data_IF_985628031423
#
_entry.id   IF_985628031423
#
_cell.length_a   1.000
_cell.length_b   1.000
_cell.length_c   1.000
_cell.angle_alpha   90.00
_cell.angle_beta   90.00
_cell.angle_gamma   90.00
#
_symmetry.space_group_name_H-M   'P 1'
#
loop_
_entity.id
_entity.type
_entity.pdbx_description
1 polymer ?
#
# COMPACT_ATOMS: atom_id res chain seq x y z
N UNK A 1 -4.37 23.65 -13.46
CA UNK A 1 -3.56 22.70 -12.83
C UNK A 1 -4.57 21.99 -12.36
N UNK A 2 -4.80 20.53 -12.00
CA UNK A 2 -5.77 19.87 -11.44
C UNK A 2 -5.07 19.67 -10.31
N UNK A 3 -5.62 20.09 -9.56
CA UNK A 3 -6.18 19.53 -7.94
C UNK A 3 -6.23 18.28 -7.31
N UNK A 4 -5.24 17.74 -5.85
CA UNK A 4 -5.95 16.56 -5.52
C UNK A 4 -6.54 16.71 -4.39
N UNK A 5 -7.93 16.42 -4.77
CA UNK A 5 -8.61 16.39 -3.47
C UNK A 5 -9.70 14.74 -3.16
N UNK A 6 -9.50 14.87 -1.94
CA UNK A 6 -10.04 13.63 -1.03
C UNK A 6 -11.48 13.13 -1.66
N UNK A 7 -11.36 11.84 -2.22
CA UNK A 7 -12.80 11.76 -3.42
C UNK A 7 -13.86 10.91 -1.82
N UNK A 8 -13.24 10.35 -1.03
CA UNK A 8 -13.90 9.23 -0.45
C UNK A 8 -12.81 9.29 1.07
N UNK A 9 -13.31 9.59 2.44
CA UNK A 9 -12.38 9.28 3.62
C UNK A 9 -13.43 7.91 4.12
N UNK A 10 -13.47 6.70 4.80
CA UNK A 10 -13.50 5.94 5.45
C UNK A 10 -12.72 5.61 6.80
N UNK A 11 -13.63 5.49 7.42
CA UNK A 11 -12.88 5.04 8.74
C UNK A 11 -12.93 3.74 9.56
N UNK A 12 -13.48 2.79 8.41
CA UNK A 12 -13.30 1.67 8.59
C UNK A 12 -12.11 0.96 9.01
N UNK A 13 -11.94 0.08 10.10
CA UNK A 13 -10.61 -0.59 10.19
C UNK A 13 -10.41 -1.95 8.76
N UNK A 14 -11.56 -1.97 8.22
CA UNK A 14 -11.23 -3.75 7.47
C UNK A 14 -10.05 -3.32 6.05
N UNK A 15 -9.58 -3.78 6.05
CA UNK A 15 -8.78 -3.88 4.99
C UNK A 15 -9.54 -4.31 3.37
N UNK A 16 -10.38 -5.10 3.69
CA UNK A 16 -11.28 -5.67 2.26
C UNK A 16 -12.15 -4.69 2.07
N UNK A 17 -12.52 -3.78 2.73
CA UNK A 17 -13.20 -2.79 2.66
C UNK A 17 -12.78 -1.44 1.43
N UNK A 18 -11.26 -1.36 2.03
CA UNK A 18 -10.64 -0.62 1.38
C UNK A 18 -10.24 -0.72 0.38
N UNK A 19 -9.48 -1.96 0.10
CA UNK A 19 -9.65 -2.91 -1.48
C UNK A 19 -10.95 -2.56 -2.32
N UNK A 20 -11.65 -2.80 -1.34
CA UNK A 20 -12.97 -2.80 -2.51
C UNK A 20 -13.61 -1.36 -3.24
N UNK A 21 -12.81 -0.39 -2.47
CA UNK A 21 -12.72 0.89 -2.76
C UNK A 21 -11.96 1.57 -3.70
N UNK A 22 -10.74 0.72 -4.28
CA UNK A 22 -10.19 0.95 -5.39
C UNK A 22 -10.71 0.45 -6.82
N UNK A 23 -10.74 1.76 -7.85
CA UNK A 23 -11.61 0.77 -8.48
C UNK A 23 -10.09 0.21 -10.17
N UNK A 24 -10.98 -0.51 -11.12
CA UNK A 24 -9.98 -1.20 -11.55
C UNK A 24 -9.59 -0.95 -12.92
N UNK A 25 -10.32 0.57 -13.28
CA UNK A 25 -9.55 1.30 -14.25
C UNK A 25 -9.41 2.46 -14.08
N UNK A 26 -8.99 2.84 -12.91
CA UNK A 26 -8.22 4.44 -12.92
C UNK A 26 -7.23 3.93 -11.53
N UNK A 27 -6.78 4.93 -11.64
CA UNK A 27 -5.33 5.67 -11.24
C UNK A 27 -6.26 6.10 -9.64
N UNK A 28 -5.32 5.78 -8.10
CA UNK A 28 -5.61 6.42 -7.30
C UNK A 28 -4.82 6.41 -6.20
N UNK A 29 -4.85 7.06 -5.49
CA UNK A 29 -3.78 7.42 -4.05
C UNK A 29 -4.65 6.87 -2.90
N UNK A 30 -4.25 6.57 -1.56
CA UNK A 30 -4.59 5.98 -1.32
C UNK A 30 -4.17 6.15 0.48
N UNK A 31 -4.64 6.15 1.31
CA UNK A 31 -3.70 5.79 2.70
C UNK A 31 -4.53 5.31 3.44
N UNK A 32 -3.66 4.36 3.95
CA UNK A 32 -3.93 3.39 5.18
C UNK A 32 -3.41 3.07 6.26
N UNK A 33 -4.33 2.94 7.46
CA UNK A 33 -3.42 2.85 8.66
C UNK A 33 -3.11 1.27 8.78
N UNK A 34 -2.01 0.70 9.16
CA UNK A 34 -1.61 -0.72 8.83
C UNK A 34 -1.67 -0.99 10.69
N UNK A 35 -2.24 -1.55 11.37
CA UNK A 35 -2.32 -1.79 12.80
C UNK A 35 -1.85 -3.48 12.66
N UNK A 36 -0.64 -3.67 13.29
CA UNK A 36 -0.52 -4.58 13.34
C UNK A 36 0.23 -5.05 14.72
N UNK A 37 0.32 -6.23 14.86
CA UNK A 37 0.70 -7.43 16.52
C UNK A 37 2.01 -7.27 16.69
N UNK A 38 3.10 -6.84 17.18
CA UNK A 38 4.46 -7.21 16.99
C UNK A 38 4.63 -7.93 18.55
N UNK A 39 3.72 -8.77 18.39
CA UNK A 39 4.47 -10.17 19.88
C UNK A 39 4.10 -9.55 21.00
N UNK A 40 5.32 -8.82 22.05
CA UNK A 40 5.19 -8.48 23.20
C UNK A 40 5.09 -6.90 23.32
N UNK A 41 5.61 -6.36 22.14
CA UNK A 41 5.69 -4.74 22.25
C UNK A 41 4.26 -4.14 22.13
N UNK A 42 3.28 -5.22 22.12
CA UNK A 42 1.96 -4.57 21.32
C UNK A 42 1.77 -4.09 20.36
N UNK A 43 0.45 -3.41 20.01
CA UNK A 43 -0.09 -2.85 18.79
C UNK A 43 0.55 -1.67 18.13
N UNK A 44 0.94 -2.07 17.03
CA UNK A 44 1.05 -0.95 16.36
C UNK A 44 0.76 -0.29 15.03
N UNK A 45 1.06 0.77 14.93
CA UNK A 45 -0.05 1.22 13.23
C UNK A 45 1.28 1.95 12.31
N UNK A 46 1.13 1.60 11.57
CA UNK A 46 2.03 2.51 10.39
C UNK A 46 1.50 2.66 9.41
N UNK A 47 1.14 3.87 8.88
CA UNK A 47 0.49 5.00 7.90
C UNK A 47 1.54 4.65 6.36
N UNK A 48 0.89 3.73 5.52
CA UNK A 48 1.06 3.30 4.85
C UNK A 48 0.47 4.71 3.28
N UNK A 49 1.40 4.86 2.78
CA UNK A 49 0.55 5.38 1.35
C UNK A 49 0.65 4.26 -0.01
N UNK A 50 -0.60 4.33 -0.61
CA UNK A 50 -0.78 3.65 -1.81
C UNK A 50 -1.01 4.48 -3.38
N UNK A 51 0.16 4.06 -3.89
CA UNK A 51 -0.11 4.33 -5.19
C UNK A 51 -0.59 3.36 -6.17
N UNK A 52 -2.22 2.93 -6.33
CA UNK A 52 -2.58 2.65 -7.35
C UNK A 52 -2.67 2.87 -8.60
N UNK A 53 -2.76 1.85 -9.66
CA UNK A 53 -2.26 2.47 -10.88
C UNK A 53 -2.38 0.71 -11.66
N UNK A 54 -3.74 0.53 -11.93
CA UNK A 54 -3.95 -0.52 -12.72
C UNK A 54 -3.83 -0.57 -13.80
N UNK A 55 -3.53 -1.85 -14.42
CA UNK A 55 -2.75 -1.73 -15.98
C UNK A 55 -4.09 -1.11 -16.87
N UNK A 56 -5.12 -1.55 -16.65
CA UNK A 56 -6.47 -0.96 -17.25
C UNK A 56 -6.36 0.32 -17.55
N UNK A 57 -5.89 1.18 -16.10
CA UNK A 57 -5.63 2.55 -16.29
C UNK A 57 -4.86 3.41 -17.82
N UNK A 58 -5.84 4.25 -18.31
CA UNK A 58 -5.00 4.81 -19.35
C UNK A 58 -3.57 5.49 -19.27
N UNK A 59 -2.92 5.51 -20.03
CA UNK A 59 -1.37 5.88 -19.84
C UNK A 59 -1.39 7.02 -19.51
N UNK A 60 -2.11 8.00 -19.81
CA UNK A 60 -1.91 9.02 -20.04
C UNK A 60 -2.41 9.16 -18.27
N UNK A 61 -3.13 8.86 -17.93
CA UNK A 61 -3.42 9.12 -16.21
C UNK A 61 -2.50 8.43 -15.44
N UNK A 62 -1.79 7.15 -15.60
CA UNK A 62 -1.32 6.43 -15.07
C UNK A 62 0.36 7.79 -14.81
N UNK A 63 0.64 8.60 -16.14
CA UNK A 63 1.77 9.37 -16.06
C UNK A 63 1.54 10.76 -15.18
N UNK A 64 0.15 11.23 -15.20
CA UNK A 64 -0.48 12.33 -14.30
C UNK A 64 0.20 11.88 -12.90
N UNK A 65 -0.93 10.51 -12.46
CA UNK A 65 -0.48 9.82 -11.31
C UNK A 65 1.07 9.77 -10.78
N UNK A 66 1.78 9.44 -11.58
CA UNK A 66 3.01 9.10 -11.18
C UNK A 66 3.63 10.09 -11.34
N UNK A 67 3.69 11.20 -11.87
CA UNK A 67 4.35 12.88 -11.71
C UNK A 67 3.92 13.40 -10.47
N UNK A 68 2.47 13.68 -10.09
CA UNK A 68 2.11 14.16 -8.92
C UNK A 68 2.21 13.23 -7.59
N UNK A 69 3.12 11.59 -7.59
CA UNK A 69 3.28 11.17 -6.54
C UNK A 69 3.66 12.02 -5.29
N UNK A 70 5.36 12.22 -5.64
CA UNK A 70 6.24 12.80 -5.09
C UNK A 70 5.61 14.04 -4.17
N UNK A 71 5.12 14.77 -5.20
CA UNK A 71 4.54 15.55 -4.22
C UNK A 71 3.36 16.08 -3.02
N UNK A 72 2.70 14.58 -3.43
CA UNK A 72 1.86 14.14 -2.40
C UNK A 72 2.17 13.59 -1.24
N UNK A 73 3.32 12.50 -1.91
CA UNK A 73 4.22 12.14 -0.46
C UNK A 73 4.71 13.10 0.68
N UNK A 74 5.31 13.58 -0.06
CA UNK A 74 5.97 14.97 0.72
C UNK A 74 5.11 15.89 1.47
N UNK A 75 4.11 16.21 0.74
CA UNK A 75 3.17 16.70 1.81
C UNK A 75 2.06 16.14 2.84
N UNK A 76 2.25 14.60 3.03
CA UNK A 76 2.07 13.59 3.90
C UNK A 76 3.01 13.47 5.05
N UNK A 77 3.20 13.90 5.84
CA UNK A 77 4.14 13.36 6.84
C UNK A 77 3.73 12.65 7.60
N UNK A 78 4.64 11.19 8.07
CA UNK A 78 4.13 10.26 8.78
C UNK A 78 4.29 9.29 7.64
N UNK A 79 4.27 8.77 7.08
CA UNK A 79 4.30 7.96 5.86
C UNK A 79 5.35 6.27 6.49
N UNK A 80 5.35 6.27 7.26
CA UNK A 80 6.49 5.08 7.32
C UNK A 80 6.61 4.32 6.47
N UNK A 81 5.50 3.97 5.32
CA UNK A 81 6.17 3.32 3.72
C UNK A 81 5.12 3.21 2.60
N UNK A 82 5.54 2.88 1.68
CA UNK A 82 4.80 3.76 -0.06
C UNK A 82 4.90 2.04 -0.31
N UNK A 83 3.54 1.73 -1.25
CA UNK A 83 3.14 0.66 -1.28
C UNK A 83 2.82 0.90 -3.08
N UNK A 84 3.29 0.67 -4.20
CA UNK A 84 2.36 0.72 -5.47
C UNK A 84 2.32 -1.04 -6.14
N UNK A 85 0.93 -0.37 -6.26
CA UNK A 85 -0.05 -1.95 -7.28
C UNK A 85 0.02 -1.59 -7.96
N UNK A 86 -0.45 -2.26 -8.62
CA UNK A 86 -1.23 -2.54 -10.40
C UNK A 86 -2.06 -3.89 -10.54
N UNK A 87 -1.87 -4.68 -9.43
CA UNK A 87 -3.37 -5.37 -9.30
C UNK A 87 -3.51 -5.55 -8.16
N UNK A 88 -4.62 -6.04 -7.63
CA UNK A 88 -5.32 -6.45 -6.26
C UNK A 88 -4.38 -7.38 -5.73
N UNK A 89 -3.74 -8.25 -6.37
CA UNK A 89 -2.60 -9.01 -6.04
C UNK A 89 -1.51 -8.41 -5.24
N UNK A 90 -0.95 -7.37 -5.69
CA UNK A 90 0.09 -6.51 -5.18
C UNK A 90 -0.14 -6.00 -4.10
N UNK A 91 -1.44 -5.08 -3.98
CA UNK A 91 -2.09 -4.58 -2.48
C UNK A 91 -2.73 -5.75 -1.84
N UNK A 92 -2.52 -6.92 -1.67
CA UNK A 92 -3.43 -8.25 -0.71
C UNK A 92 -3.07 -7.70 0.68
N UNK A 93 -3.46 -7.88 1.94
CA UNK A 93 -3.19 -7.62 2.89
C UNK A 93 -1.93 -8.62 3.39
N UNK A 94 -1.62 -9.68 2.84
CA UNK A 94 -0.50 -10.99 3.12
C UNK A 94 0.68 -10.15 2.21
N UNK A 95 0.34 -9.57 1.47
CA UNK A 95 1.78 -9.22 0.33
C UNK A 95 2.35 -7.64 1.03
N UNK A 96 1.49 -6.63 1.53
CA UNK A 96 1.58 -5.37 2.17
C UNK A 96 2.02 -5.82 3.68
N UNK A 97 1.19 -6.98 4.33
CA UNK A 97 2.08 -7.25 5.34
C UNK A 97 3.19 -7.72 5.21
N UNK A 98 3.88 -8.22 4.43
CA UNK A 98 4.83 -8.92 4.61
C UNK A 98 6.04 -7.71 3.89
N UNK A 99 5.76 -7.18 3.14
CA UNK A 99 6.65 -5.73 2.72
C UNK A 99 6.53 -5.17 4.05
N UNK A 100 5.47 -4.79 5.27
CA UNK A 100 5.80 -3.87 6.12
C UNK A 100 6.49 -4.68 7.44
N UNK A 101 6.17 -5.98 8.03
CA UNK A 101 7.06 -7.07 8.78
C UNK A 101 8.39 -6.84 8.07
N UNK A 102 9.05 -7.13 6.99
CA UNK A 102 10.02 -7.14 6.42
C UNK A 102 11.01 -5.75 6.43
N UNK A 103 10.37 -4.79 6.84
CA UNK A 103 10.75 -3.33 6.93
C UNK A 103 11.41 -3.00 8.49
N UNK A 104 10.27 -4.01 9.34
CA UNK A 104 10.71 -4.11 10.82
C UNK A 104 12.70 -4.79 10.72
N UNK A 105 13.58 -3.66 11.33
CA UNK A 105 14.65 -3.90 11.43
C UNK A 105 14.89 -4.98 12.90
N UNK A 106 14.30 -6.36 12.42
CA UNK A 106 14.95 -7.59 12.91
C UNK A 106 16.47 -8.00 12.02
N UNK A 107 17.35 -7.45 12.98
CA UNK A 107 18.67 -8.03 12.91
C UNK A 107 18.59 -9.15 12.63
N UNK A 108 19.02 -9.75 10.95
CA UNK A 108 19.83 -10.98 10.92
C UNK A 108 18.78 -12.39 10.76
N UNK A 109 17.61 -12.06 9.75
CA UNK A 109 17.21 -12.98 9.07
C UNK A 109 17.83 -13.50 7.92
N UNK A 110 18.39 -14.28 7.32
CA UNK A 110 18.40 -15.20 6.52
C UNK A 110 17.27 -15.61 6.18
N UNK A 111 16.52 -15.70 4.80
CA UNK A 111 15.37 -15.67 4.49
C UNK A 111 15.80 -17.26 3.45
N UNK A 112 15.55 -18.14 3.34
CA UNK A 112 15.62 -19.86 2.81
C UNK A 112 13.96 -19.51 1.95
N UNK A 113 14.58 -19.48 0.55
CA UNK A 113 13.87 -20.14 -0.18
C UNK A 113 12.83 -21.50 -0.23
N UNK A 114 12.05 -21.48 0.54
CA UNK A 114 11.40 -22.65 0.35
C UNK A 114 10.66 -23.37 -0.55
N UNK A 115 11.42 -23.80 -2.04
CA UNK A 115 10.46 -24.40 -3.10
C UNK A 115 9.99 -25.73 -2.43
N UNK A 116 8.51 -25.85 -2.41
CA UNK A 116 7.76 -26.73 -2.32
C UNK A 116 8.49 -27.77 -3.11
N UNK A 117 8.80 -29.01 -2.40
CA UNK A 117 8.42 -29.97 -3.69
C UNK A 117 7.32 -30.31 -3.09
N UNK A 118 6.58 -30.78 -4.82
CA UNK A 118 5.63 -32.23 -5.02
C UNK A 118 6.53 -32.93 -5.52
N UNK A 119 5.82 -34.39 -4.88
CA UNK A 119 6.81 -35.65 -4.83
C UNK A 119 6.95 -35.80 -6.12
#
# INVERSE_FOLDING_TARGET
MKEIQVETASESPSYDDFISGLPASGCRYAVYDFEYEKGNEGKRNKLCFYAWSPDEARIKDKMIYASSKDALRRALVGIASEIQGTDFSEVAYDEVGLVLIRWVPLVGAVLDKVSRGTA
#
